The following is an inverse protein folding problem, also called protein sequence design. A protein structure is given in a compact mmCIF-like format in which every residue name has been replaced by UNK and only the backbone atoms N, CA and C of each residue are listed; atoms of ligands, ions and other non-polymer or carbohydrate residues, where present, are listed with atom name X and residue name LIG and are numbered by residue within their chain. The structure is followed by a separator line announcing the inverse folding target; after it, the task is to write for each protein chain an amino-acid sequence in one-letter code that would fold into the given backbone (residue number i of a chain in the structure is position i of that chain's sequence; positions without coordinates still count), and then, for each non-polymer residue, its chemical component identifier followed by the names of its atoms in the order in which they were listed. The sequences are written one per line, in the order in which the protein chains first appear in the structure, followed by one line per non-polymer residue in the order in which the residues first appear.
data_IF_930312771946
#
_entry.id   IF_930312771946
#
_cell.length_a   1.000
_cell.length_b   1.000
_cell.length_c   1.000
_cell.angle_alpha   90.00
_cell.angle_beta   90.00
_cell.angle_gamma   90.00
#
_symmetry.space_group_name_H-M   'P 1'
#
loop_
_entity.id
_entity.type
_entity.pdbx_description
1 polymer ?
#
# COMPACT_ATOMS: atom_id res chain seq x y z
N UNK A 1 22.17 21.25 9.46
CA UNK A 1 21.32 21.32 9.78
C UNK A 1 20.96 22.40 9.71
N UNK A 2 19.81 22.68 9.01
CA UNK A 2 18.59 23.95 7.94
C UNK A 2 17.73 23.70 9.09
N UNK A 3 17.36 24.58 9.96
CA UNK A 3 16.18 24.77 10.54
C UNK A 3 15.36 25.16 9.66
N UNK A 4 13.95 24.05 9.55
CA UNK A 4 12.70 24.50 8.90
C UNK A 4 11.93 25.88 8.93
N UNK A 5 11.99 26.79 8.13
CA UNK A 5 11.75 27.86 8.24
C UNK A 5 9.78 27.78 8.91
N UNK A 6 9.42 28.43 9.86
CA UNK A 6 8.64 28.04 10.68
C UNK A 6 7.20 28.98 9.97
N UNK A 7 6.04 28.26 9.38
CA UNK A 7 5.25 28.94 8.30
C UNK A 7 4.21 29.66 9.05
N UNK A 8 3.87 30.82 8.69
CA UNK A 8 3.04 31.48 8.96
C UNK A 8 1.25 30.93 9.28
N UNK A 9 0.74 31.23 10.33
CA UNK A 9 -0.83 30.56 9.75
C UNK A 9 -1.20 31.07 8.60
N UNK A 10 -1.23 32.21 7.57
CA UNK A 10 -1.62 32.60 6.82
C UNK A 10 -1.18 31.71 5.64
N UNK A 11 0.41 31.17 5.50
CA UNK A 11 0.86 30.32 4.75
C UNK A 11 0.57 28.83 4.54
N UNK A 12 0.19 28.96 6.19
CA UNK A 12 -0.69 27.47 6.28
C UNK A 12 -1.83 27.33 5.61
N UNK A 13 -2.81 28.38 5.55
CA UNK A 13 -4.35 28.43 5.58
C UNK A 13 -3.89 28.56 3.79
N UNK A 14 -3.17 28.92 3.56
CA UNK A 14 -3.16 29.36 1.61
C UNK A 14 -2.44 27.81 1.40
N UNK A 15 -1.84 26.87 1.85
CA UNK A 15 -1.85 25.23 1.22
C UNK A 15 -2.40 24.58 0.77
N UNK A 16 -2.57 24.33 -0.61
CA UNK A 16 -3.12 23.78 -1.92
C UNK A 16 -2.89 22.63 -2.06
N UNK A 17 -3.64 21.29 -1.73
CA UNK A 17 -3.86 19.83 -1.40
C UNK A 17 -4.25 20.00 -3.48
N UNK A 18 -2.99 19.97 -4.34
CA UNK A 18 -3.25 19.02 -5.43
C UNK A 18 -3.32 17.92 -5.80
N UNK A 19 -3.86 17.23 -6.95
CA UNK A 19 -3.97 15.95 -7.33
C UNK A 19 -3.01 15.78 -7.77
N UNK A 20 -1.89 14.42 -7.32
CA UNK A 20 -0.93 13.79 -8.09
C UNK A 20 -1.51 13.39 -9.80
N UNK A 21 -0.74 13.45 -10.08
CA UNK A 21 -1.00 13.48 -11.73
C UNK A 21 -1.26 11.77 -12.13
N UNK A 22 -2.61 11.30 -13.15
CA UNK A 22 -2.02 9.49 -13.25
C UNK A 22 -0.63 8.80 -13.17
N UNK A 23 -0.39 7.59 -12.22
CA UNK A 23 0.45 6.74 -11.82
C UNK A 23 1.44 7.19 -13.48
N UNK A 24 0.86 6.41 -14.35
CA UNK A 24 1.55 6.38 -16.34
C UNK A 24 2.19 8.01 -16.22
N UNK A 25 2.01 9.04 -15.57
CA UNK A 25 2.47 10.45 -15.65
C UNK A 25 3.62 10.33 -14.71
N UNK A 26 3.16 10.18 -13.45
CA UNK A 26 4.26 10.13 -12.72
C UNK A 26 5.98 8.84 -12.52
N UNK A 27 5.65 8.19 -13.43
CA UNK A 27 6.55 7.42 -14.41
C UNK A 27 7.66 8.19 -14.94
N UNK A 28 7.17 9.28 -15.58
CA UNK A 28 7.75 9.87 -16.40
C UNK A 28 8.81 10.91 -15.38
N UNK A 29 8.65 10.86 -14.40
CA UNK A 29 9.00 12.26 -13.43
C UNK A 29 9.98 11.64 -12.60
N UNK A 30 10.21 10.10 -12.53
CA UNK A 30 11.28 9.41 -11.96
C UNK A 30 10.73 9.28 -10.49
N UNK A 31 9.45 9.79 -10.30
CA UNK A 31 8.78 9.29 -8.70
C UNK A 31 8.03 7.89 -8.92
N UNK A 32 8.72 6.34 -8.09
CA UNK A 32 8.28 5.76 -7.98
C UNK A 32 7.13 5.51 -7.14
N UNK A 33 5.96 5.06 -7.22
CA UNK A 33 5.05 4.43 -6.78
C UNK A 33 5.19 3.06 -7.06
N UNK A 34 4.99 2.48 -6.70
CA UNK A 34 4.95 1.38 -6.46
C UNK A 34 4.03 0.45 -5.05
N UNK A 35 2.56 0.45 -5.54
CA UNK A 35 1.77 0.28 -4.75
C UNK A 35 1.54 -1.62 -4.49
N UNK A 36 1.97 -2.12 -3.17
CA UNK A 36 2.31 -3.73 -3.24
C UNK A 36 0.92 -3.93 -2.47
N UNK A 37 -0.10 -4.93 -3.08
CA UNK A 37 -1.06 -5.13 -2.50
C UNK A 37 -0.74 -6.47 -2.39
N UNK A 38 -1.21 -6.88 -1.38
CA UNK A 38 -0.84 -9.21 -1.55
C UNK A 38 -2.60 -9.36 -0.64
N UNK A 39 -2.55 -10.28 -1.28
CA UNK A 39 -3.94 -10.56 -1.00
C UNK A 39 -3.71 -12.26 -0.57
N UNK A 40 -3.96 -13.01 0.53
CA UNK A 40 -3.91 -14.29 0.86
C UNK A 40 -5.19 -14.69 1.42
N UNK A 41 -5.69 -15.81 0.98
CA UNK A 41 -6.93 -16.70 1.63
C UNK A 41 -6.68 -17.76 1.83
N UNK A 42 -7.29 -18.32 2.74
CA UNK A 42 -7.46 -19.93 2.82
C UNK A 42 -8.64 -20.73 3.45
N UNK A 43 -9.46 -20.96 3.16
CA UNK A 43 -10.84 -21.77 3.30
C UNK A 43 -10.34 -22.68 3.26
N UNK A 44 -11.16 -23.55 4.66
CA UNK A 44 -10.65 -25.39 4.42
C UNK A 44 -12.35 -25.16 5.20
N UNK A 45 -13.00 -26.06 4.21
CA UNK A 45 -14.57 -26.39 4.65
C UNK A 45 -14.66 -27.79 4.82
N UNK A 46 -15.55 -28.07 5.79
CA UNK A 46 -16.23 -29.81 5.91
C UNK A 46 -17.29 -30.23 5.67
N UNK A 47 -17.96 -29.71 4.53
CA UNK A 47 -19.67 -29.66 4.15
C UNK A 47 -20.09 -31.59 4.55
N UNK A 48 -20.83 -31.51 4.75
CA UNK A 48 -21.65 -32.72 5.24
C UNK A 48 -20.96 -34.03 5.64
N UNK A 49 -19.78 -34.12 6.33
CA UNK A 49 -18.87 -34.51 6.58
C UNK A 49 -18.38 -35.20 7.97
N UNK A 50 -18.19 -36.54 8.07
CA UNK A 50 -18.11 -37.51 9.27
C UNK A 50 -16.61 -37.72 9.40
N UNK A 51 -16.31 -37.66 10.70
CA UNK A 51 -14.47 -37.55 10.54
C UNK A 51 -13.38 -37.41 9.71
N UNK A 52 -14.15 -36.05 9.29
CA UNK A 52 -13.31 -35.19 8.30
C UNK A 52 -12.27 -34.28 9.30
N UNK A 53 -11.05 -33.81 8.79
CA UNK A 53 -9.99 -32.31 9.03
C UNK A 53 -9.97 -32.10 7.88
N UNK A 54 -10.22 -30.62 7.93
CA UNK A 54 -10.42 -30.13 7.18
C UNK A 54 -8.95 -28.42 7.52
N UNK A 55 -7.55 -28.98 6.81
CA UNK A 55 -6.77 -28.48 7.31
C UNK A 55 -6.26 -27.10 5.56
N UNK A 56 -6.19 -25.73 6.33
CA UNK A 56 -6.00 -24.89 4.87
C UNK A 56 -4.86 -23.61 6.03
N UNK A 57 -3.73 -23.68 4.93
CA UNK A 57 -2.74 -22.57 5.39
C UNK A 57 -2.63 -21.45 4.15
N UNK A 58 -2.60 -20.60 3.85
CA UNK A 58 -1.98 -19.32 3.72
C UNK A 58 -1.15 -18.82 4.08
N UNK A 59 0.45 -19.23 3.71
CA UNK A 59 1.37 -18.45 3.62
C UNK A 59 1.87 -17.25 2.68
N UNK A 60 2.14 -16.86 3.10
CA UNK A 60 2.34 -15.46 2.24
C UNK A 60 3.63 -14.56 2.58
N UNK A 61 4.82 -14.64 1.22
CA UNK A 61 6.17 -13.89 1.81
C UNK A 61 5.90 -12.99 0.99
N UNK A 62 6.76 -11.45 1.12
CA UNK A 62 6.63 -10.47 -0.03
C UNK A 62 8.27 -9.88 0.05
N UNK A 63 9.02 -10.10 -0.99
CA UNK A 63 10.05 -8.85 -1.10
C UNK A 63 9.83 -8.19 -2.29
N UNK A 64 9.77 -6.94 -1.45
CA UNK A 64 10.02 -5.81 -2.60
C UNK A 64 11.28 -4.75 -2.23
N UNK A 65 12.07 -4.82 -3.72
CA UNK A 65 12.88 -4.34 -3.96
C UNK A 65 12.38 -2.92 -4.72
N UNK A 66 13.27 -1.94 -4.20
CA UNK A 66 13.12 -0.50 -5.18
C UNK A 66 14.06 0.20 -5.56
N UNK A 67 14.45 0.74 -6.93
CA UNK A 67 15.52 1.40 -7.18
C UNK A 67 15.76 2.63 -6.90
#
# INVERSE_FOLDING_TARGET
MTTSPELSPGELDAEVVELLPARETLCCFDINISPVIAVNLSTAINAGSIGSIANAGAVQELLVLQK
#
